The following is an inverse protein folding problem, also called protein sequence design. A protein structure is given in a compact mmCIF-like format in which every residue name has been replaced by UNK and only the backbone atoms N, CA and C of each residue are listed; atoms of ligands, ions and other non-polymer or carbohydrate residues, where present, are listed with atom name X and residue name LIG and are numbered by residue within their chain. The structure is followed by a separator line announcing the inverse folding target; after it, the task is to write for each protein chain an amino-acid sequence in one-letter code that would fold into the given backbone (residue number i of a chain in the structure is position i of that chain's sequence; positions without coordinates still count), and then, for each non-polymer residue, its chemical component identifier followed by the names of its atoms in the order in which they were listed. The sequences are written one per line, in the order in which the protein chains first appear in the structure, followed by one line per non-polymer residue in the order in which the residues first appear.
data_IF_657950973255
#
_entry.id   IF_657950973255
#
_cell.length_a   1.000
_cell.length_b   1.000
_cell.length_c   1.000
_cell.angle_alpha   90.00
_cell.angle_beta   90.00
_cell.angle_gamma   90.00
#
_symmetry.space_group_name_H-M   'P 1'
#
loop_
_entity.id
_entity.type
_entity.pdbx_description
1 polymer ?
#
# COMPACT_ATOMS: atom_id res chain seq x y z
N UNK A 1 -7.61 -13.25 -0.97
CA UNK A 1 -7.48 -12.97 0.18
C UNK A 1 -7.06 -11.32 0.62
N UNK A 2 -8.03 -10.50 1.20
CA UNK A 2 -8.32 -9.34 1.39
C UNK A 2 -7.33 -8.56 2.12
N UNK A 3 -5.98 -7.95 1.77
CA UNK A 3 -5.19 -6.97 2.88
C UNK A 3 -6.18 -5.40 2.73
N UNK A 4 -6.26 -5.50 4.27
CA UNK A 4 -7.05 -4.01 4.23
C UNK A 4 -6.48 -2.92 4.89
N UNK A 5 -5.33 -3.14 5.94
CA UNK A 5 -4.41 -2.08 5.86
C UNK A 5 -2.55 -2.29 5.05
N UNK A 6 -1.99 -1.07 4.54
CA UNK A 6 -0.70 -1.23 4.05
C UNK A 6 0.32 -0.57 4.84
N UNK A 7 1.32 -0.54 5.36
CA UNK A 7 1.73 0.05 6.24
C UNK A 7 3.69 0.44 4.71
N UNK A 8 3.52 1.26 4.87
CA UNK A 8 5.02 1.55 4.42
C UNK A 8 5.85 2.56 4.69
N UNK A 9 7.14 2.35 4.58
CA UNK A 9 8.20 2.46 4.99
C UNK A 9 8.96 3.29 4.02
N UNK A 10 9.83 4.85 4.34
CA UNK A 10 10.58 5.31 3.45
C UNK A 10 12.25 5.03 4.65
N UNK A 11 13.01 4.49 4.36
CA UNK A 11 14.17 4.43 5.59
C UNK A 11 15.24 5.16 5.15
N UNK A 12 15.46 6.51 5.83
CA UNK A 12 16.44 7.65 5.98
C UNK A 12 17.39 6.86 6.77
N UNK A 13 18.53 7.70 6.39
CA UNK A 13 19.99 7.71 7.07
C UNK A 13 20.02 8.47 8.32
N UNK A 14 21.69 8.84 8.27
CA UNK A 14 21.94 9.49 9.34
C UNK A 14 21.23 10.84 9.51
N UNK A 15 20.81 11.40 8.68
CA UNK A 15 20.30 13.21 8.54
C UNK A 15 19.13 13.08 8.13
N UNK A 16 18.48 11.85 7.55
CA UNK A 16 16.87 11.95 7.12
C UNK A 16 16.01 10.89 7.83
N UNK A 17 15.25 11.53 7.58
CA UNK A 17 14.29 10.69 8.82
C UNK A 17 13.62 9.59 8.52
N UNK A 18 13.22 8.50 8.61
CA UNK A 18 12.43 7.33 8.24
C UNK A 18 11.45 7.91 8.51
N UNK A 19 10.20 7.57 7.81
CA UNK A 19 9.19 8.23 7.40
C UNK A 19 8.15 6.68 7.87
N UNK A 20 7.01 6.63 8.12
CA UNK A 20 5.79 5.29 8.45
C UNK A 20 4.85 6.10 8.19
N UNK A 21 4.09 5.54 7.19
CA UNK A 21 2.90 5.33 6.81
C UNK A 21 2.14 4.36 7.00
N UNK A 22 0.66 4.56 7.31
CA UNK A 22 -0.42 3.15 7.33
C UNK A 22 -1.96 4.23 6.74
N UNK A 23 -2.32 3.27 5.61
CA UNK A 23 -3.04 3.33 4.76
C UNK A 23 -4.24 2.19 4.83
N UNK A 24 -5.23 1.92 5.44
CA UNK A 24 -6.30 1.61 5.35
C UNK A 24 -7.23 1.98 3.84
N UNK A 25 -7.30 0.05 3.32
CA UNK A 25 -8.00 0.43 1.59
C UNK A 25 -9.81 -0.02 2.19
N UNK A 26 -10.66 0.90 1.58
CA UNK A 26 -11.92 1.10 1.06
C UNK A 26 -12.20 0.61 -0.11
N UNK A 27 -13.29 -0.26 -0.62
CA UNK A 27 -14.01 -0.63 -1.43
C UNK A 27 -15.09 0.80 -1.60
N UNK A 28 -15.10 1.59 -2.36
CA UNK A 28 -16.23 2.43 -2.61
C UNK A 28 -17.19 1.63 -4.04
N UNK A 29 -18.40 1.84 -4.01
CA UNK A 29 -19.18 1.59 -4.66
C UNK A 29 -19.16 2.42 -5.91
N UNK A 30 -19.30 2.36 -6.98
CA UNK A 30 -19.07 3.32 -8.12
C UNK A 30 -20.07 2.88 -9.22
N UNK A 31 -21.13 3.86 -10.11
CA UNK A 31 -22.28 2.88 -10.74
C UNK A 31 -23.41 1.98 -10.27
N UNK A 32 -24.09 1.86 -11.27
CA UNK A 32 -25.30 0.86 -10.98
C UNK A 32 -24.51 -0.49 -10.35
N UNK A 33 -25.89 -1.02 -9.90
CA UNK A 33 -25.56 -2.80 -9.74
C UNK A 33 -26.31 -3.46 -10.90
N UNK A 34 -25.70 -4.70 -11.77
CA UNK A 34 -25.95 -5.20 -12.76
C UNK A 34 -26.00 -6.82 -12.38
N UNK A 35 -26.28 -7.04 -13.12
CA UNK A 35 -26.88 -8.89 -13.37
C UNK A 35 -25.25 -9.66 -14.06
N UNK A 36 -24.40 -10.20 -13.67
CA UNK A 36 -23.45 -11.05 -14.38
C UNK A 36 -24.00 -12.76 -14.07
N UNK A 37 -23.74 -12.91 -14.93
CA UNK A 37 -23.73 -14.76 -15.15
C UNK A 37 -22.53 -15.03 -15.74
N UNK A 38 -22.05 -16.26 -15.36
CA UNK A 38 -20.98 -16.89 -15.77
C UNK A 38 -21.24 -18.39 -15.16
N UNK A 39 -19.89 -19.38 -15.77
CA UNK A 39 -20.36 -20.87 -15.74
C UNK A 39 -19.14 -21.34 -15.21
N UNK A 40 -19.57 -21.68 -14.09
CA UNK A 40 -18.59 -22.72 -12.95
C UNK A 40 -18.16 -24.06 -13.35
N UNK A 41 -17.04 -24.39 -13.91
CA UNK A 41 -16.83 -25.96 -13.49
C UNK A 41 -16.03 -26.31 -12.54
N UNK A 42 -16.71 -27.41 -11.86
CA UNK A 42 -16.39 -28.51 -10.39
C UNK A 42 -15.42 -29.52 -11.09
N UNK A 43 -14.20 -29.08 -12.24
CA UNK A 43 -13.19 -29.69 -12.76
C UNK A 43 -13.23 -29.98 -14.34
N UNK A 44 -12.34 -30.66 -15.00
CA UNK A 44 -12.56 -31.40 -16.11
C UNK A 44 -13.70 -31.59 -16.82
N UNK A 45 -14.28 -32.27 -16.38
CA UNK A 45 -15.53 -33.04 -16.37
C UNK A 45 -16.89 -32.88 -16.20
N UNK A 46 -16.86 -31.47 -15.80
CA UNK A 46 -18.21 -31.07 -15.13
C UNK A 46 -18.55 -30.65 -16.05
N UNK A 47 -20.22 -30.71 -16.58
CA UNK A 47 -21.09 -29.75 -17.14
C UNK A 47 -21.23 -28.48 -17.19
N UNK A 48 -20.58 -28.09 -16.07
CA UNK A 48 -20.67 -26.65 -15.75
C UNK A 48 -22.05 -25.98 -15.24
N UNK A 49 -21.61 -25.45 -13.96
CA UNK A 49 -23.19 -24.74 -13.77
C UNK A 49 -23.31 -23.11 -13.88
N UNK A 50 -24.19 -22.71 -14.27
CA UNK A 50 -24.63 -21.45 -14.64
C UNK A 50 -24.83 -20.76 -13.54
N UNK A 51 -24.22 -19.54 -12.58
CA UNK A 51 -24.05 -18.94 -12.19
C UNK A 51 -25.05 -17.43 -11.91
N UNK A 52 -25.50 -16.99 -11.53
CA UNK A 52 -26.18 -15.68 -11.40
C UNK A 52 -25.67 -14.81 -10.41
N UNK A 53 -25.17 -13.79 -10.25
CA UNK A 53 -24.64 -13.13 -9.12
C UNK A 53 -24.93 -11.84 -9.68
N UNK A 54 -25.41 -11.01 -8.80
CA UNK A 54 -25.51 -8.93 -8.77
C UNK A 54 -24.31 -8.87 -8.35
N UNK A 55 -23.31 -8.06 -9.09
CA UNK A 55 -22.20 -7.06 -9.38
C UNK A 55 -22.59 -5.40 -8.83
N UNK A 56 -21.45 -5.00 -8.40
CA UNK A 56 -21.19 -3.71 -8.07
C UNK A 56 -20.19 -3.22 -8.34
N UNK A 57 -19.21 -2.38 -9.30
CA UNK A 57 -18.24 -1.99 -10.03
C UNK A 57 -17.72 -1.16 -8.55
N UNK A 58 -16.63 -1.36 -8.25
CA UNK A 58 -15.93 -0.35 -7.12
C UNK A 58 -14.77 -0.11 -7.32
N UNK A 59 -14.71 1.15 -6.78
CA UNK A 59 -13.36 2.01 -6.52
C UNK A 59 -12.41 1.69 -5.49
N UNK A 60 -11.09 1.70 -5.19
CA UNK A 60 -10.42 1.87 -4.47
C UNK A 60 -9.80 2.90 -3.34
N UNK A 61 -10.78 3.24 -2.57
CA UNK A 61 -9.94 4.64 -1.53
C UNK A 61 -9.14 4.18 -0.73
N UNK A 62 -8.22 4.69 -0.29
CA UNK A 62 -7.17 4.75 1.04
C UNK A 62 -7.73 5.84 1.87
N UNK A 63 -7.53 5.47 3.30
CA UNK A 63 -7.33 6.47 4.36
C UNK A 63 -6.08 6.33 5.13
N UNK A 64 -5.27 7.51 5.27
CA UNK A 64 -4.38 7.74 5.62
C UNK A 64 -4.64 7.55 7.01
N UNK A 65 -4.16 6.73 8.09
CA UNK A 65 -4.62 6.36 9.41
C UNK A 65 -3.73 7.01 9.94
N UNK A 66 -2.22 6.84 9.55
CA UNK A 66 -1.22 6.87 10.57
C UNK A 66 0.23 7.67 9.50
N UNK A 67 0.58 8.63 10.58
CA UNK A 67 2.07 8.98 9.76
C UNK A 67 3.09 9.58 10.78
N UNK A 68 3.71 9.21 10.69
CA UNK A 68 4.96 9.01 11.52
C UNK A 68 6.46 9.10 11.02
N UNK A 69 7.47 10.35 11.65
CA UNK A 69 8.28 10.15 11.61
C UNK A 69 9.40 9.34 13.00
N UNK A 70 10.08 8.65 12.39
CA UNK A 70 11.12 8.15 13.56
C UNK A 70 11.96 9.18 14.04
N UNK A 71 12.63 9.45 14.97
CA UNK A 71 13.44 10.25 15.39
C UNK A 71 14.73 9.62 15.00
N UNK A 72 15.61 10.71 14.48
CA UNK A 72 17.12 10.76 13.85
C UNK A 72 17.97 9.37 14.52
N UNK A 73 18.64 8.95 14.43
CA UNK A 73 19.28 7.94 14.60
C UNK A 73 19.01 6.83 15.49
N UNK A 74 17.55 6.48 15.14
CA UNK A 74 16.93 5.13 15.86
C UNK A 74 17.65 3.98 15.40
N UNK A 75 18.24 3.03 15.82
CA UNK A 75 18.84 1.95 15.05
C UNK A 75 17.50 1.23 14.26
N UNK A 76 18.43 0.42 12.96
CA UNK A 76 17.27 -0.01 12.15
C UNK A 76 16.69 -1.26 13.19
N UNK A 77 17.11 -1.58 13.82
CA UNK A 77 16.51 -2.72 14.89
C UNK A 77 15.61 -2.79 15.41
N UNK A 78 15.92 -1.39 16.03
CA UNK A 78 14.60 -0.80 17.19
C UNK A 78 13.31 -0.43 15.98
N UNK A 79 13.77 0.49 14.90
CA UNK A 79 12.81 0.46 13.60
C UNK A 79 12.29 -0.65 13.31
N UNK A 80 12.58 -1.46 12.97
CA UNK A 80 12.47 -3.22 12.38
C UNK A 80 11.36 -4.10 13.31
N UNK A 81 11.38 -4.22 14.90
CA UNK A 81 10.59 -4.32 15.34
C UNK A 81 9.27 -3.23 16.24
N UNK A 82 9.67 -1.62 16.15
CA UNK A 82 8.63 -1.15 15.79
C UNK A 82 7.07 -1.32 14.74
N UNK A 83 7.83 -1.94 13.66
CA UNK A 83 6.92 -1.87 12.28
C UNK A 83 6.77 -2.87 12.41
N UNK A 84 7.26 -4.65 12.97
CA UNK A 84 6.43 -5.31 13.30
C UNK A 84 5.39 -5.54 14.21
N UNK A 85 5.67 -4.98 15.65
CA UNK A 85 4.66 -4.79 16.56
C UNK A 85 3.66 -4.20 15.46
N UNK A 86 3.80 -2.73 15.57
CA UNK A 86 2.56 -1.93 14.68
C UNK A 86 1.58 -3.10 13.84
N UNK A 87 2.52 -4.03 12.82
CA UNK A 87 1.80 -5.36 11.93
C UNK A 87 0.94 -6.12 12.96
N UNK A 88 1.04 -6.66 13.93
CA UNK A 88 0.23 -7.26 15.02
C UNK A 88 -0.65 -6.87 15.53
N UNK A 89 -0.54 -5.27 15.54
CA UNK A 89 -1.41 -4.60 16.69
C UNK A 89 -2.74 -4.36 15.53
N UNK A 90 -2.21 -3.58 14.54
CA UNK A 90 -3.10 -3.24 12.90
C UNK A 90 -3.59 -4.97 12.93
N UNK A 91 -3.29 -5.81 12.90
CA UNK A 91 -3.89 -7.27 12.59
C UNK A 91 -4.87 -7.72 14.03
N UNK A 92 -4.61 -7.47 15.09
CA UNK A 92 -5.28 -7.42 15.98
C UNK A 92 -6.32 -6.61 16.43
N UNK A 93 -6.62 -5.74 15.62
CA UNK A 93 -7.86 -4.81 15.45
C UNK A 93 -8.67 -5.08 14.64
N UNK A 94 -7.74 -5.43 13.43
CA UNK A 94 -9.17 -5.77 12.42
C UNK A 94 -9.70 -7.53 12.90
N UNK A 95 -8.78 -8.40 13.20
CA UNK A 95 -9.59 -9.94 14.06
C UNK A 95 -10.75 -9.16 14.73
N UNK A 96 -10.91 -8.56 15.82
CA UNK A 96 -11.87 -8.05 16.59
C UNK A 96 -12.91 -6.96 16.11
N UNK A 97 -12.76 -6.73 14.77
CA UNK A 97 -13.94 -6.44 14.05
C UNK A 97 -14.80 -7.29 13.34
N UNK A 98 -16.27 -6.69 13.99
CA UNK A 98 -17.31 -7.81 13.53
C UNK A 98 -17.46 -8.01 12.16
N UNK A 99 -16.77 -7.65 10.90
CA UNK A 99 -17.05 -8.02 9.87
C UNK A 99 -15.52 -9.05 9.32
N UNK A 100 -15.35 -9.40 10.38
CA UNK A 100 -14.32 -10.96 10.28
C UNK A 100 -14.87 -12.03 10.12
N UNK A 101 -14.89 -12.82 8.60
CA UNK A 101 -14.91 -14.25 8.58
C UNK A 101 -14.43 -14.70 9.00
N UNK A 102 -13.27 -14.59 9.28
CA UNK A 102 -12.44 -15.89 9.90
C UNK A 102 -11.68 -16.87 9.05
N UNK A 103 -11.92 -16.54 7.48
CA UNK A 103 -11.19 -16.91 6.20
C UNK A 103 -10.11 -16.08 5.80
N UNK A 104 -9.92 -14.89 6.36
CA UNK A 104 -8.70 -14.19 5.83
C UNK A 104 -7.55 -13.74 6.73
N UNK A 105 -6.51 -14.96 6.46
CA UNK A 105 -5.21 -14.90 6.34
C UNK A 105 -4.56 -13.76 6.49
N UNK A 106 -4.13 -12.78 5.60
CA UNK A 106 -3.21 -12.26 5.83
C UNK A 106 -4.20 -10.87 5.56
N UNK A 107 -4.15 -9.49 6.48
CA UNK A 107 -5.20 -8.35 6.86
C UNK A 107 -3.83 -7.09 6.38
N UNK A 108 -2.45 -7.57 6.92
CA UNK A 108 -1.52 -6.37 6.77
C UNK A 108 -0.72 -6.68 5.73
N UNK A 109 -0.51 -5.60 4.55
CA UNK A 109 0.94 -5.50 3.99
C UNK A 109 1.92 -4.25 4.38
N UNK A 110 3.05 -4.84 3.85
CA UNK A 110 4.66 -4.24 4.33
C UNK A 110 5.51 -3.79 3.12
N UNK A 111 4.94 -2.54 2.80
CA UNK A 111 5.75 -1.90 1.70
C UNK A 111 7.37 -1.22 2.35
N UNK A 112 8.33 -1.73 1.77
CA UNK A 112 9.27 -0.96 2.29
C UNK A 112 10.41 -0.24 0.71
N UNK A 113 10.98 1.25 1.15
CA UNK A 113 11.80 1.33 -0.06
C UNK A 113 13.30 0.50 0.43
N UNK A 114 13.81 -0.32 -0.80
CA UNK A 114 14.95 -1.17 -0.35
C UNK A 114 16.09 -0.51 -0.65
N UNK A 115 15.95 0.91 -1.08
CA UNK A 115 17.30 1.57 -1.65
C UNK A 115 18.28 1.99 -0.13
N UNK A 116 19.26 2.11 -0.83
CA UNK A 116 20.45 2.24 0.45
C UNK A 116 20.57 1.39 1.38
N UNK A 117 20.03 1.78 2.95
CA UNK A 117 19.63 0.86 3.75
C UNK A 117 18.74 -0.13 4.03
N UNK A 118 17.61 0.44 2.91
CA UNK A 118 16.71 -0.31 3.03
C UNK A 118 16.87 -1.98 2.91
N UNK A 119 17.59 -2.29 2.15
CA UNK A 119 18.54 -3.72 2.21
C UNK A 119 18.53 -4.59 3.36
N UNK A 120 19.38 -4.14 4.44
CA UNK A 120 19.87 -4.00 5.51
C UNK A 120 18.42 -4.23 6.57
N UNK A 121 17.51 -3.52 6.41
CA UNK A 121 16.26 -2.86 7.62
C UNK A 121 15.50 -4.46 6.58
N UNK A 122 15.60 -4.85 5.61
CA UNK A 122 14.67 -5.92 5.13
C UNK A 122 15.29 -7.31 5.27
N UNK A 123 15.98 -7.30 5.64
CA UNK A 123 16.78 -8.81 5.97
C UNK A 123 16.49 -9.05 7.63
N UNK A 124 16.59 -8.19 8.45
CA UNK A 124 16.30 -7.65 9.80
C UNK A 124 14.72 -8.22 9.81
N UNK A 125 13.82 -7.38 9.14
CA UNK A 125 12.18 -7.57 9.08
C UNK A 125 12.02 -9.29 8.99
N UNK A 126 12.75 -9.45 7.55
CA UNK A 126 12.33 -10.97 7.26
C UNK A 126 12.49 -11.92 8.62
N UNK A 127 13.27 -11.74 9.02
CA UNK A 127 13.84 -12.59 10.34
C UNK A 127 12.92 -12.52 11.35
N UNK A 128 12.79 -11.38 11.57
CA UNK A 128 11.66 -10.97 12.48
C UNK A 128 9.80 -11.36 12.66
N UNK A 129 9.69 -11.03 11.49
CA UNK A 129 8.25 -11.46 10.74
C UNK A 129 8.64 -13.42 10.45
N UNK A 130 9.87 -13.77 10.35
CA UNK A 130 9.60 -15.52 9.99
C UNK A 130 9.77 -16.32 11.20
N UNK A 131 10.43 -15.78 12.36
CA UNK A 131 10.23 -16.16 13.64
C UNK A 131 9.08 -15.78 14.55
N UNK A 132 8.34 -14.70 14.04
CA UNK A 132 7.09 -14.15 14.95
C UNK A 132 6.23 -15.54 14.14
N UNK A 133 6.26 -15.85 12.32
CA UNK A 133 5.20 -16.85 12.45
C UNK A 133 5.19 -18.12 12.63
N UNK A 134 6.42 -18.58 12.90
CA UNK A 134 7.01 -20.11 13.80
C UNK A 134 6.43 -19.60 15.32
N UNK A 135 6.11 -18.55 16.15
CA UNK A 135 5.46 -18.05 16.97
C UNK A 135 4.17 -18.29 16.77
N UNK A 136 3.75 -18.53 15.94
CA UNK A 136 2.27 -18.24 15.75
C UNK A 136 1.47 -16.97 15.69
N UNK A 137 2.78 -15.95 15.37
CA UNK A 137 1.77 -14.54 14.76
C UNK A 137 1.71 -14.82 13.21
N UNK A 138 0.76 -13.74 12.97
CA UNK A 138 0.07 -13.70 11.33
C UNK A 138 0.96 -13.90 10.43
N UNK A 139 0.70 -14.29 9.17
CA UNK A 139 1.99 -13.79 8.04
C UNK A 139 1.66 -12.71 7.46
N UNK A 140 2.55 -11.90 6.81
CA UNK A 140 2.94 -10.46 6.44
C UNK A 140 3.40 -10.75 5.07
N UNK A 141 2.50 -10.18 4.26
CA UNK A 141 3.04 -10.17 2.83
C UNK A 141 3.77 -8.48 3.23
N UNK A 142 5.21 -9.28 2.97
CA UNK A 142 6.00 -7.66 2.49
C UNK A 142 6.53 -7.44 1.04
N UNK A 143 6.61 -6.18 1.02
CA UNK A 143 6.62 -6.30 -0.58
C UNK A 143 8.19 -4.75 -0.46
N UNK A 144 9.22 -5.46 -0.86
CA UNK A 144 10.28 -5.09 -0.88
C UNK A 144 10.62 -3.96 -2.22
N UNK A 145 10.54 -3.29 -2.18
CA UNK A 145 10.66 -2.01 -3.20
C UNK A 145 11.67 -1.04 -3.73
N UNK A 146 12.58 -1.68 -5.12
CA UNK A 146 13.77 -0.25 -5.09
C UNK A 146 13.27 0.53 -5.96
N UNK A 147 13.64 1.63 -5.78
CA UNK A 147 13.25 3.33 -6.20
C UNK A 147 14.35 3.35 -7.03
N UNK A 148 14.05 3.86 -8.45
CA UNK A 148 15.07 4.44 -9.56
C UNK A 148 14.79 5.54 -10.28
N UNK A 149 15.47 6.63 -11.02
CA UNK A 149 15.33 7.18 -12.10
C UNK A 149 14.73 6.44 -13.38
N UNK A 150 15.09 5.34 -13.34
CA UNK A 150 14.85 4.44 -15.13
C UNK A 150 13.05 5.49 -15.36
N UNK A 151 13.01 4.51 -16.79
CA UNK A 151 11.38 4.96 -17.48
C UNK A 151 10.81 3.90 -17.02
N UNK A 152 11.05 2.63 -16.85
CA UNK A 152 9.97 1.49 -16.72
C UNK A 152 9.63 0.44 -15.17
N UNK A 153 8.97 0.32 -14.61
CA UNK A 153 8.76 -0.80 -13.60
C UNK A 153 9.42 -2.19 -14.63
N UNK A 154 9.74 -2.88 -13.38
CA UNK A 154 10.42 -4.21 -13.99
C UNK A 154 9.88 -4.94 -12.06
N UNK A 155 9.06 -5.98 -12.69
CA UNK A 155 8.78 -7.28 -11.67
C UNK A 155 9.52 -8.45 -11.68
N UNK A 156 10.15 -9.10 -10.96
CA UNK A 156 11.13 -10.20 -10.72
C UNK A 156 10.77 -11.06 -9.56
N UNK A 157 11.42 -12.44 -9.31
CA UNK A 157 10.53 -12.93 -8.56
C UNK A 157 11.20 -12.67 -7.02
N UNK A 158 10.17 -12.02 -6.52
CA UNK A 158 10.54 -11.86 -4.58
C UNK A 158 11.23 -9.68 -5.06
N UNK A 159 11.28 -8.84 -6.11
CA UNK A 159 11.60 -7.75 -5.81
C UNK A 159 10.70 -7.07 -6.84
N UNK A 160 11.03 -6.35 -6.71
CA UNK A 160 9.79 -4.68 -7.60
C UNK A 160 11.28 -3.90 -7.75
N UNK A 161 11.19 -3.24 -8.89
CA UNK A 161 12.06 -1.86 -9.54
C UNK A 161 10.80 -0.72 -9.77
N UNK A 162 10.82 0.39 -9.31
CA UNK A 162 9.77 1.46 -9.77
C UNK A 162 10.83 2.72 -9.74
N UNK A 163 10.24 3.36 -11.43
CA UNK A 163 10.80 4.73 -11.32
C UNK A 163 9.65 5.29 -10.27
N UNK A 164 11.03 6.55 -9.87
CA UNK A 164 10.71 7.63 -8.45
C UNK A 164 9.47 8.36 -9.06
N UNK A 165 9.15 8.86 -10.53
CA UNK A 165 8.11 9.21 -10.88
C UNK A 165 6.60 8.59 -10.67
N UNK A 166 6.72 7.42 -11.05
CA UNK A 166 5.32 6.10 -10.85
C UNK A 166 4.91 6.46 -10.08
N UNK A 167 5.87 5.72 -9.00
CA UNK A 167 5.02 5.94 -7.31
C UNK A 167 4.71 7.37 -6.64
N UNK A 168 5.00 8.40 -7.00
CA UNK A 168 4.97 9.59 -6.51
C UNK A 168 3.68 10.02 -7.55
N UNK A 169 3.25 10.13 -8.40
CA UNK A 169 2.23 9.79 -9.41
C UNK A 169 1.07 9.24 -9.14
N UNK A 170 1.17 8.29 -8.69
CA UNK A 170 0.20 7.41 -7.99
C UNK A 170 -0.40 8.00 -6.22
N UNK A 171 0.80 8.12 -5.60
CA UNK A 171 0.11 8.80 -5.19
C UNK A 171 -0.96 10.35 -4.87
N UNK A 172 -0.19 11.24 -6.05
CA UNK A 172 -0.70 12.21 -6.33
C UNK A 172 -1.88 12.24 -6.76
N UNK A 173 -1.90 11.52 -8.24
CA UNK A 173 -3.29 11.11 -8.57
C UNK A 173 -4.13 10.62 -7.68
N UNK A 174 -3.67 9.63 -6.90
CA UNK A 174 -5.34 8.92 -5.57
C UNK A 174 -5.74 10.25 -4.44
N UNK A 175 -4.61 11.49 -4.11
CA UNK A 175 -4.68 13.01 -3.48
C UNK A 175 -5.72 13.68 -4.30
N UNK A 176 -5.31 13.88 -5.69
CA UNK A 176 -5.83 14.70 -6.62
C UNK A 176 -7.45 14.23 -6.59
N UNK A 177 -7.98 13.10 -6.93
CA UNK A 177 -8.89 12.39 -7.15
C UNK A 177 -10.05 12.36 -5.97
N UNK A 178 -9.39 12.73 -4.83
CA UNK A 178 -10.25 12.61 -3.87
C UNK A 178 -10.04 10.77 -2.95
N UNK A 179 -9.33 10.38 -3.66
CA UNK A 179 -9.37 9.07 -3.27
C UNK A 179 -8.21 8.26 -2.27
N UNK A 180 -7.26 9.34 -1.74
CA UNK A 180 -6.27 9.18 -0.59
C UNK A 180 -7.17 10.28 -0.11
N UNK A 181 -7.66 9.68 1.10
CA UNK A 181 -7.97 11.12 2.19
C UNK A 181 -6.90 10.87 3.61
N UNK A 182 -6.39 12.22 3.50
CA UNK A 182 -5.29 12.39 4.93
C UNK A 182 -6.30 12.60 6.49
N UNK A 183 -6.11 11.53 7.45
CA UNK A 183 -6.48 11.40 8.51
C UNK A 183 -6.23 13.41 9.27
N UNK A 184 -6.51 13.39 10.64
CA UNK A 184 -5.80 14.51 11.15
C UNK A 184 -4.69 13.73 12.04
N UNK A 185 -3.91 13.89 11.21
CA UNK A 185 -2.90 13.82 11.68
C UNK A 185 -1.37 14.89 12.67
N UNK A 186 -0.75 14.47 13.11
CA UNK A 186 0.30 14.95 13.50
C UNK A 186 1.02 15.69 12.54
N UNK A 187 1.47 15.01 11.65
CA UNK A 187 2.33 15.44 10.57
C UNK A 187 1.29 15.86 9.36
N UNK A 188 0.32 15.50 9.32
CA UNK A 188 -0.79 15.90 8.19
C UNK A 188 -0.22 17.72 7.76
N UNK A 189 -0.19 18.65 7.60
CA UNK A 189 0.52 19.86 7.64
C UNK A 189 1.56 19.92 7.15
N UNK A 190 2.39 18.98 7.24
CA UNK A 190 4.01 19.13 6.54
C UNK A 190 3.61 17.43 5.35
N UNK A 191 3.19 16.87 5.24
CA UNK A 191 2.75 15.76 4.21
C UNK A 191 1.73 16.67 3.21
N UNK A 192 1.04 17.85 3.51
CA UNK A 192 0.09 18.92 2.69
C UNK A 192 1.13 19.85 2.02
N UNK A 193 2.03 20.29 2.59
CA UNK A 193 3.07 20.80 2.60
C UNK A 193 4.05 20.17 1.33
N UNK A 194 4.52 19.23 1.21
CA UNK A 194 5.52 18.26 1.02
C UNK A 194 4.27 17.93 -0.44
N UNK A 195 3.10 17.44 -0.74
CA UNK A 195 2.60 17.21 -2.01
C UNK A 195 2.35 18.44 -2.81
N UNK A 196 2.28 19.74 -1.86
CA UNK A 196 1.54 20.96 -2.84
C UNK A 196 3.27 21.56 -3.30
N UNK A 197 4.10 21.44 -2.83
CA UNK A 197 5.31 21.75 -3.28
C UNK A 197 6.27 20.23 -4.29
N UNK A 198 5.69 19.26 -4.42
CA UNK A 198 6.52 18.27 -5.39
C UNK A 198 5.99 18.62 -6.86
N UNK A 199 6.95 18.95 -7.34
CA UNK A 199 6.67 19.65 -8.66
C UNK A 199 7.23 18.67 -9.96
N UNK A 200 6.85 18.46 -11.10
CA UNK A 200 7.41 17.46 -11.92
C UNK A 200 8.45 18.71 -12.71
N UNK A 201 9.77 18.64 -12.48
CA UNK A 201 10.75 19.16 -13.06
C UNK A 201 11.15 18.11 -14.37
N UNK A 202 10.85 19.11 -15.61
CA UNK A 202 11.49 18.46 -16.99
C UNK A 202 12.75 19.06 -17.43
N UNK A 203 13.48 18.17 -17.44
CA UNK A 203 14.99 18.55 -18.23
C UNK A 203 15.01 18.81 -19.68
N UNK A 204 14.62 19.89 -20.40
CA UNK A 204 14.52 20.12 -21.24
C UNK A 204 15.66 19.27 -22.21
N UNK A 205 16.45 19.44 -21.83
CA UNK A 205 17.96 19.08 -22.83
C UNK A 205 17.79 17.38 -22.59
N UNK A 206 17.41 16.77 -21.91
CA UNK A 206 17.32 15.38 -22.52
C UNK A 206 16.24 14.65 -22.43
N UNK A 207 15.10 15.26 -22.28
CA UNK A 207 13.30 14.76 -21.97
C UNK A 207 12.87 13.79 -20.76
N UNK A 208 14.14 13.88 -19.87
CA UNK A 208 13.47 12.91 -18.79
C UNK A 208 13.40 14.34 -17.73
N UNK A 209 11.84 13.61 -17.82
CA UNK A 209 10.75 14.26 -16.26
C UNK A 209 11.55 13.54 -15.04
N UNK A 210 11.88 14.30 -13.93
CA UNK A 210 12.00 14.06 -13.03
C UNK A 210 11.29 15.38 -11.78
N UNK A 211 10.44 13.94 -10.75
CA UNK A 211 9.63 15.04 -9.56
C UNK A 211 10.59 15.14 -8.30
N UNK A 212 11.43 16.21 -8.34
CA UNK A 212 11.99 16.96 -7.12
C UNK A 212 11.38 17.80 -6.45
N UNK A 213 11.67 18.08 -4.87
CA UNK A 213 10.78 19.30 -4.24
C UNK A 213 11.52 20.78 -5.19
N UNK A 214 10.46 21.44 -4.79
CA UNK A 214 10.85 22.83 -4.96
C UNK A 214 11.90 23.79 -4.72
N UNK A 215 12.54 23.03 -3.27
CA UNK A 215 13.70 23.90 -2.70
C UNK A 215 14.53 22.74 -2.39
N UNK A 216 16.03 22.84 -3.03
CA UNK A 216 17.32 21.94 -2.54
C UNK A 216 17.27 21.68 -0.74
N UNK A 217 17.32 20.77 -0.09
CA UNK A 217 17.15 20.68 1.34
C UNK A 217 15.54 20.55 2.03
N UNK A 218 14.57 20.43 1.21
CA UNK A 218 13.51 19.59 1.79
C UNK A 218 13.28 18.20 1.91
N UNK A 219 12.74 17.74 2.79
CA UNK A 219 12.69 16.30 2.95
C UNK A 219 11.00 16.03 2.44
N UNK A 220 10.92 14.84 1.91
CA UNK A 220 10.32 14.37 0.85
C UNK A 220 9.74 12.78 1.25
N UNK A 221 10.51 12.25 3.13
CA UNK A 221 10.58 11.30 3.27
C UNK A 221 8.69 11.27 3.38
N UNK A 222 8.20 11.67 4.76
CA UNK A 222 6.39 11.68 4.38
C UNK A 222 5.91 11.22 3.27
N UNK A 223 6.03 12.21 2.38
CA UNK A 223 5.46 12.43 0.97
C UNK A 223 5.79 10.87 0.22
N UNK A 224 7.13 10.75 0.54
CA UNK A 224 7.59 9.52 -0.55
C UNK A 224 6.89 8.27 0.33
N UNK A 225 6.70 7.86 1.64
CA UNK A 225 6.13 7.04 2.36
C UNK A 225 4.74 6.77 1.91
N UNK A 226 4.03 7.77 1.65
CA UNK A 226 2.66 7.83 1.60
C UNK A 226 2.43 7.29 0.00
N UNK A 227 3.27 7.41 -0.66
CA UNK A 227 3.03 7.36 -2.19
C UNK A 227 3.62 5.82 -2.07
N UNK A 228 4.51 5.65 -1.73
CA UNK A 228 5.04 4.08 -1.40
C UNK A 228 3.96 3.26 -1.47
N UNK A 229 3.19 3.61 -0.44
CA UNK A 229 1.91 2.64 -0.01
C UNK A 229 0.88 2.79 -0.26
N UNK A 230 0.00 3.86 -1.29
CA UNK A 230 -0.91 3.95 -2.23
C UNK A 230 -0.19 3.46 -3.97
N UNK A 231 1.27 3.15 -4.43
CA UNK A 231 1.74 2.66 -5.35
C UNK A 231 1.50 0.89 -5.03
N UNK A 232 1.72 0.71 -3.70
CA UNK A 232 1.57 -0.86 -3.23
C UNK A 232 0.51 -1.42 -3.39
N UNK A 233 -0.35 -0.33 -3.01
CA UNK A 233 -2.28 -0.43 -3.32
C UNK A 233 -2.60 -0.87 -4.59
N UNK A 234 -1.60 -0.01 -5.52
CA UNK A 234 -2.51 0.22 -7.07
C UNK A 234 -1.60 -1.20 -8.13
N UNK A 235 -0.21 -1.21 -7.91
CA UNK A 235 0.08 -2.27 -8.46
C UNK A 235 0.71 -3.67 -7.68
N UNK A 236 1.32 -3.58 -6.60
CA UNK A 236 1.51 -4.77 -5.89
C UNK A 236 0.66 -5.40 -5.19
N UNK A 237 -1.14 -5.28 -5.08
CA UNK A 237 -1.60 -6.03 -4.66
C UNK A 237 -2.99 -6.36 -5.76
N UNK A 238 -3.55 -7.55 -5.54
CA UNK A 238 -4.33 -8.26 -6.35
C UNK A 238 -5.92 -7.20 -6.35
N UNK A 239 -6.67 -5.87 -7.27
CA UNK A 239 -7.41 -5.24 -7.58
C UNK A 239 -8.86 -6.23 -7.23
N UNK A 240 -9.11 -5.89 -6.57
CA UNK A 240 -10.98 -5.73 -6.54
C UNK A 240 -11.77 -4.88 -7.21
N UNK A 241 -12.36 -5.83 -8.35
CA UNK A 241 -13.02 -4.98 -9.81
C UNK A 241 -14.57 -4.73 -9.14
N UNK A 242 -15.07 -5.30 -8.02
CA UNK A 242 -16.73 -5.46 -7.79
C UNK A 242 -16.88 -5.97 -6.53
N UNK A 243 -17.87 -5.47 -5.95
CA UNK A 243 -18.57 -6.55 -5.27
C UNK A 243 -19.64 -7.38 -5.35
N UNK A 244 -19.72 -8.70 -4.70
CA UNK A 244 -20.68 -9.48 -5.25
C UNK A 244 -22.08 -9.56 -3.91
N UNK A 245 -23.02 -9.96 -4.45
CA UNK A 245 -24.57 -9.92 -3.84
C UNK A 245 -24.78 -11.11 -4.08
N UNK A 246 -25.36 -11.72 -3.09
CA UNK A 246 -26.55 -12.50 -3.21
C UNK A 246 -27.83 -12.43 -4.41
N UNK A 247 -28.17 -13.12 -5.23
CA UNK A 247 -29.71 -12.88 -5.76
C UNK A 247 -30.63 -12.39 -5.21
N UNK A 248 -30.85 -12.67 -3.61
CA UNK A 248 -31.94 -12.33 -3.23
C UNK A 248 -32.09 -10.58 -3.05
N UNK A 249 -31.58 -9.87 -3.62
CA UNK A 249 -31.54 -8.52 -3.29
C UNK A 249 -32.04 -7.66 -4.31
N UNK A 250 -32.65 -8.04 -5.26
CA UNK A 250 -33.03 -7.79 -5.98
C UNK A 250 -34.57 -7.61 -6.45
N UNK A 251 -35.45 -7.90 -5.22
CA UNK A 251 -37.07 -8.05 -5.26
C UNK A 251 -37.14 -6.98 -4.55
N UNK A 252 -37.27 -5.79 -4.91
CA UNK A 252 -37.69 -4.92 -4.81
C UNK A 252 -37.74 -3.25 -5.68
#
# INVERSE_FOLDING_TARGET
MAIKYMISADFGQTFDYTAVAVTERRLVPVGERYQHSYVEYDGPRSRGRKIHEVRHDVEQHYDLIRLDRVALRTPYTTIARGLVKLLNQLHAEHTKADDYSGDERVTVGLAIDEGGVGKAVRDILQKEIREGVEKGRPRVHLLPVTVHGGAATTIGDGWVHVPKRDLISAGLVAYQNGRLRVGDLRHRATLENELTNYRLKQNIATGHAAFEPLRSGQHDDLLFAVCLGVWAWEQGTKKEKYLRFPNQLLAH
#
